data_IF_129915327320
#
_entry.id   IF_129915327320
#
_cell.length_a   1.000
_cell.length_b   1.000
_cell.length_c   1.000
_cell.angle_alpha   90.00
_cell.angle_beta   90.00
_cell.angle_gamma   90.00
#
_symmetry.space_group_name_H-M   'P 1'
#
loop_
_entity.id
_entity.type
_entity.pdbx_description
1 polymer ?
#
# COMPACT_ATOMS: atom_id res chain seq x y z
N UNK A 1 26.59 5.58 15.46
CA UNK A 1 24.94 5.93 15.46
C UNK A 1 24.04 4.86 14.53
N UNK A 2 23.57 4.31 15.07
CA UNK A 2 22.85 2.97 13.82
C UNK A 2 21.66 4.18 13.67
N UNK A 3 21.89 4.41 12.02
CA UNK A 3 20.57 5.09 11.02
C UNK A 3 19.12 4.66 11.43
N UNK A 4 18.19 5.08 12.03
CA UNK A 4 16.90 4.61 12.00
C UNK A 4 16.78 3.83 10.84
N UNK A 5 15.96 2.59 11.40
CA UNK A 5 15.11 1.80 10.22
C UNK A 5 14.32 2.92 9.06
N UNK A 6 14.71 2.35 7.56
CA UNK A 6 14.33 3.18 7.06
C UNK A 6 14.07 2.12 5.53
N UNK A 7 13.19 2.72 5.17
CA UNK A 7 12.81 1.97 3.20
C UNK A 7 13.99 2.84 2.45
N UNK A 8 14.96 2.05 2.08
CA UNK A 8 16.14 2.63 1.22
C UNK A 8 16.23 1.64 -0.28
N UNK A 9 15.56 0.63 -0.45
CA UNK A 9 15.44 0.09 -1.31
C UNK A 9 14.08 -0.86 -1.92
N UNK A 10 13.39 -0.52 -3.03
CA UNK A 10 12.53 -1.07 -3.21
C UNK A 10 13.11 -2.33 -4.73
N UNK A 11 14.00 -2.24 -5.16
CA UNK A 11 14.14 -2.70 -6.67
C UNK A 11 13.20 -4.23 -6.33
N UNK A 12 13.27 -4.99 -5.03
CA UNK A 12 12.46 -6.40 -5.00
C UNK A 12 11.33 -6.61 -5.46
N UNK A 13 10.10 -5.26 -5.74
CA UNK A 13 9.05 -5.55 -6.42
C UNK A 13 9.53 -4.48 -7.67
N UNK A 14 8.30 -4.69 -8.57
CA UNK A 14 8.10 -4.05 -9.48
C UNK A 14 6.48 -4.58 -10.06
N UNK A 15 6.63 -3.63 -11.19
CA UNK A 15 4.60 -3.47 -11.75
C UNK A 15 4.18 -4.34 -11.70
N UNK A 16 4.86 -5.96 -12.00
CA UNK A 16 4.14 -6.91 -12.53
C UNK A 16 3.88 -7.82 -10.88
N UNK A 17 4.15 -7.53 -10.05
CA UNK A 17 4.32 -7.71 -8.91
C UNK A 17 3.22 -7.57 -8.07
N UNK A 18 2.83 -6.16 -8.14
CA UNK A 18 1.37 -5.95 -7.75
C UNK A 18 0.46 -6.50 -8.39
N UNK A 19 0.01 -6.58 -10.41
CA UNK A 19 -0.64 -7.37 -10.55
C UNK A 19 -1.19 -8.49 -10.43
N UNK A 20 0.49 -9.50 -10.27
CA UNK A 20 0.23 -10.70 -9.86
C UNK A 20 -0.15 -10.88 -8.59
N UNK A 21 0.17 -9.92 -7.38
CA UNK A 21 -0.55 -10.84 -5.92
C UNK A 21 -1.56 -9.78 -5.89
N UNK A 22 -2.32 -8.75 -6.80
CA UNK A 22 -3.87 -8.44 -7.15
C UNK A 22 -4.48 -9.68 -7.59
N UNK A 23 -4.50 -10.46 -8.62
CA UNK A 23 -4.74 -11.75 -9.69
C UNK A 23 -4.98 -12.71 -8.56
N UNK A 24 -3.79 -12.82 -7.43
CA UNK A 24 -4.17 -13.75 -6.14
C UNK A 24 -5.03 -13.85 -5.40
N UNK A 25 -5.46 -12.91 -5.20
CA UNK A 25 -6.33 -12.74 -4.20
C UNK A 25 -7.46 -12.98 -5.34
N UNK A 26 -7.77 -12.35 -6.38
CA UNK A 26 -8.88 -12.45 -7.32
C UNK A 26 -9.05 -13.85 -7.50
N UNK A 27 -7.86 -14.78 -7.60
CA UNK A 27 -8.02 -16.39 -7.60
C UNK A 27 -8.22 -17.02 -6.22
N UNK A 28 -8.50 -16.64 -5.23
CA UNK A 28 -8.17 -17.23 -3.74
C UNK A 28 -9.72 -17.30 -3.40
N UNK A 29 -10.56 -18.44 -3.44
CA UNK A 29 -11.88 -18.85 -3.42
C UNK A 29 -12.42 -18.74 -1.88
N UNK A 30 -11.70 -18.14 -1.09
CA UNK A 30 -11.31 -18.01 0.44
C UNK A 30 -11.84 -16.52 0.54
N UNK A 31 -11.66 -15.80 -0.41
CA UNK A 31 -11.52 -14.38 -0.28
C UNK A 31 -12.58 -13.54 -0.98
N UNK A 32 -13.61 -12.77 -0.26
CA UNK A 32 -14.72 -12.39 -1.34
C UNK A 32 -13.40 -11.20 -2.18
N UNK A 33 -13.86 -11.16 -3.70
CA UNK A 33 -12.87 -10.18 -3.86
C UNK A 33 -14.45 -9.34 -5.02
N UNK A 34 -14.53 -7.99 -4.48
CA UNK A 34 -15.86 -7.29 -4.93
C UNK A 34 -15.05 -6.83 -6.59
N UNK A 35 -15.13 -7.70 -7.50
CA UNK A 35 -15.00 -7.63 -8.88
C UNK A 35 -16.06 -7.17 -9.65
N UNK A 36 -16.92 -6.03 -10.28
CA UNK A 36 -17.53 -5.56 -11.04
C UNK A 36 -17.13 -6.76 -12.74
N UNK A 37 -18.29 -7.83 -12.50
CA UNK A 37 -18.36 -8.51 -14.08
C UNK A 37 -17.78 -9.62 -13.74
N UNK A 38 -17.95 -10.55 -14.93
CA UNK A 38 -16.49 -12.13 -14.67
C UNK A 38 -15.61 -11.51 -14.38
N UNK A 39 -14.97 -13.09 -13.87
CA UNK A 39 -13.15 -13.37 -13.52
C UNK A 39 -12.76 -13.23 -14.79
N UNK A 40 -12.82 -13.67 -15.72
CA UNK A 40 -12.16 -12.72 -16.98
C UNK A 40 -12.26 -11.16 -16.88
N UNK A 41 -13.36 -10.54 -17.08
CA UNK A 41 -13.29 -9.24 -17.47
C UNK A 41 -12.29 -8.60 -15.97
N UNK A 42 -12.14 -9.31 -14.96
CA UNK A 42 -11.93 -8.59 -13.28
C UNK A 42 -10.67 -8.84 -13.78
N UNK A 43 -10.10 -9.90 -13.70
CA UNK A 43 -8.62 -9.99 -14.51
C UNK A 43 -7.88 -9.21 -15.32
N UNK A 44 -8.86 -9.29 -16.54
CA UNK A 44 -8.26 -8.30 -17.41
C UNK A 44 -7.94 -6.71 -17.10
N UNK A 45 -9.14 -6.30 -16.14
CA UNK A 45 -8.83 -4.90 -15.41
C UNK A 45 -7.40 -5.06 -14.21
N UNK A 46 -7.18 -5.87 -13.91
CA UNK A 46 -5.93 -5.87 -13.21
C UNK A 46 -4.96 -5.39 -14.42
N UNK A 47 -4.84 -6.51 -15.65
CA UNK A 47 -3.65 -6.23 -15.79
C UNK A 47 -3.62 -5.47 -17.15
N UNK A 48 -4.45 -4.55 -17.19
CA UNK A 48 -4.71 -3.55 -17.97
C UNK A 48 -4.24 -1.97 -17.22
N UNK A 49 -4.23 -1.80 -16.02
CA UNK A 49 -3.57 -1.33 -14.80
C UNK A 49 -1.98 -1.10 -15.60
N UNK A 50 -1.84 0.50 -15.97
CA UNK A 50 -0.69 1.21 -16.59
C UNK A 50 0.34 0.64 -15.95
N UNK A 51 1.77 -0.48 -16.63
CA UNK A 51 2.87 -0.71 -15.77
C UNK A 51 3.71 0.95 -15.51
N UNK A 52 3.74 2.06 -16.27
CA UNK A 52 4.29 2.98 -16.46
C UNK A 52 3.99 4.08 -14.53
N UNK A 53 2.26 3.44 -14.12
CA UNK A 53 2.09 4.41 -13.20
C UNK A 53 2.50 3.69 -11.72
N UNK A 54 2.59 2.47 -12.12
CA UNK A 54 3.20 1.73 -10.45
C UNK A 54 4.60 1.87 -10.61
N UNK A 55 5.34 1.92 -11.80
CA UNK A 55 6.74 2.27 -11.57
C UNK A 55 7.06 3.79 -11.73
N UNK A 56 5.99 4.87 -11.14
CA UNK A 56 6.05 6.02 -10.96
C UNK A 56 6.10 5.85 -9.28
N UNK A 57 5.13 5.17 -8.56
CA UNK A 57 4.89 4.83 -7.44
C UNK A 57 6.47 4.22 -6.88
N UNK A 58 7.24 3.63 -7.51
CA UNK A 58 8.33 2.96 -7.09
C UNK A 58 9.43 4.05 -7.01
N UNK A 59 9.94 4.94 -8.22
CA UNK A 59 10.56 5.90 -8.37
C UNK A 59 10.48 6.82 -7.87
N UNK A 60 9.14 7.55 -7.58
CA UNK A 60 8.96 8.86 -7.27
C UNK A 60 8.47 8.83 -5.22
N UNK A 61 9.05 7.67 -4.99
CA UNK A 61 8.86 6.95 -3.54
C UNK A 61 9.91 7.82 -2.52
N UNK A 62 9.26 8.46 -1.40
CA UNK A 62 10.10 9.50 -0.37
C UNK A 62 11.11 8.69 -0.10
N UNK A 63 11.86 8.37 0.20
CA UNK A 63 13.15 7.65 0.65
C UNK A 63 13.61 8.52 2.30
N UNK A 64 13.82 9.67 1.73
CA UNK A 64 14.59 10.34 3.03
C UNK A 64 13.34 10.45 4.21
N UNK A 65 12.19 10.01 4.83
CA UNK A 65 11.32 10.03 5.29
C UNK A 65 11.43 9.26 6.56
N UNK A 66 10.75 9.90 7.66
CA UNK A 66 10.88 8.70 8.85
C UNK A 66 10.21 7.65 7.96
N UNK A 67 10.35 5.87 9.24
CA UNK A 67 9.74 4.76 8.52
C UNK A 67 8.26 4.97 8.63
N UNK A 68 7.63 5.83 9.56
CA UNK A 68 5.60 5.64 9.26
C UNK A 68 5.35 6.50 8.71
N UNK A 69 6.57 7.71 8.09
CA UNK A 69 5.66 8.23 7.19
C UNK A 69 5.82 7.77 5.60
N UNK A 70 7.00 6.98 5.67
CA UNK A 70 7.36 5.67 4.27
C UNK A 70 6.12 5.22 3.89
N UNK A 71 5.83 4.13 5.35
CA UNK A 71 4.67 3.26 5.22
C UNK A 71 3.38 4.24 4.84
N UNK A 72 3.09 5.27 5.81
CA UNK A 72 1.71 6.13 4.97
C UNK A 72 1.80 6.72 3.65
N UNK A 73 2.90 6.77 3.10
CA UNK A 73 2.99 7.07 1.73
C UNK A 73 3.20 6.16 1.08
N UNK A 74 2.95 5.30 1.26
CA UNK A 74 3.45 3.63 0.41
C UNK A 74 1.57 3.21 0.41
N UNK A 75 1.05 2.94 1.85
CA UNK A 75 -0.44 3.01 1.50
C UNK A 75 -1.40 4.24 1.05
N UNK A 76 -1.24 5.39 1.35
CA UNK A 76 -1.58 6.90 0.26
C UNK A 76 -1.49 6.27 -0.54
N UNK A 77 -0.40 6.01 -1.49
CA UNK A 77 -0.17 5.47 -2.94
C UNK A 77 -0.94 4.44 -3.51
N UNK A 78 -0.96 3.43 -2.81
CA UNK A 78 -1.39 2.39 -2.99
C UNK A 78 -3.01 2.47 -3.04
N UNK A 79 -3.50 2.49 -2.01
CA UNK A 79 -4.80 2.06 -1.76
C UNK A 79 -5.27 4.02 -1.94
N UNK A 80 -4.91 5.05 -1.79
CA UNK A 80 -5.82 6.11 -2.37
C UNK A 80 -5.76 6.28 -4.42
N UNK A 81 -5.02 6.04 -4.62
CA UNK A 81 -4.98 5.84 -6.09
C UNK A 81 -6.04 4.67 -6.11
N UNK A 82 -6.26 3.70 -5.99
CA UNK A 82 -6.60 2.38 -6.23
C UNK A 82 -6.65 1.80 -7.52
N UNK A 83 -5.07 1.52 -7.93
CA UNK A 83 -5.21 0.84 -9.51
C UNK A 83 -5.72 0.11 -9.55
N UNK A 84 -6.17 -0.78 -8.18
CA UNK A 84 -7.22 -2.28 -9.04
C UNK A 84 -8.67 -2.43 -8.71
N UNK A 85 -9.16 -2.82 -9.19
CA UNK A 85 -11.03 -3.27 -9.12
C UNK A 85 -11.21 -3.22 -7.40
N UNK A 86 -10.82 -4.54 -6.60
CA UNK A 86 -10.85 -4.06 -5.16
C UNK A 86 -9.48 -4.79 -5.06
N UNK A 87 -9.06 -5.52 -3.62
CA UNK A 87 -7.76 -5.59 -2.89
C UNK A 87 -6.70 -4.76 -2.98
N UNK A 88 -6.89 -3.54 -3.09
CA UNK A 88 -6.08 -2.33 -3.01
C UNK A 88 -5.17 -2.40 -1.76
N UNK A 89 -5.89 -2.34 -0.68
CA UNK A 89 -5.28 -2.28 0.98
C UNK A 89 -4.30 -3.55 1.33
N UNK A 90 -5.02 -5.24 0.79
CA UNK A 90 -4.36 -6.17 0.81
C UNK A 90 -3.39 -6.31 0.00
N UNK A 91 -3.39 -5.70 -1.16
CA UNK A 91 -2.28 -5.39 -1.88
C UNK A 91 -0.92 -4.90 -1.59
N UNK A 92 -1.40 -3.72 -0.85
CA UNK A 92 -0.60 -2.51 -0.69
C UNK A 92 0.26 -3.22 0.62
N UNK A 93 -0.81 -3.62 1.75
CA UNK A 93 0.02 -4.38 2.95
C UNK A 93 1.21 -5.52 2.43
N UNK A 94 0.78 -6.41 1.34
CA UNK A 94 1.38 -7.70 0.93
C UNK A 94 2.61 -7.28 0.85
N UNK A 95 2.91 -6.05 -0.35
CA UNK A 95 3.54 -5.25 -0.75
C UNK A 95 4.73 -4.94 0.32
N UNK A 96 4.19 -4.02 1.13
CA UNK A 96 4.88 -2.74 2.07
C UNK A 96 5.91 -4.05 3.09
N UNK A 97 4.94 -5.21 3.49
CA UNK A 97 5.79 -6.32 4.14
C UNK A 97 7.02 -7.01 3.69
N UNK A 98 6.86 -7.15 2.46
CA UNK A 98 8.25 -7.30 1.64
C UNK A 98 9.26 -6.33 1.71
N UNK A 99 8.42 -5.56 1.00
CA UNK A 99 9.79 -4.30 1.04
C UNK A 99 10.69 -3.94 2.22
N UNK A 100 9.86 -3.90 3.40
CA UNK A 100 10.37 -3.91 4.63
C UNK A 100 11.45 -4.77 5.12
N UNK A 101 10.87 -6.07 5.03
CA UNK A 101 11.68 -7.56 5.18
C UNK A 101 13.22 -7.52 4.32
N UNK A 102 12.63 -6.80 2.61
CA UNK A 102 14.04 -6.78 2.03
C UNK A 102 15.31 -5.50 2.24
N UNK A 103 14.80 -5.09 3.32
CA UNK A 103 15.40 -3.77 4.04
C UNK A 103 15.77 -4.03 5.17
N UNK A 104 15.54 -5.37 5.53
CA UNK A 104 15.75 -5.59 7.12
C UNK A 104 15.27 -5.08 8.32
N UNK A 105 14.06 -4.66 7.79
CA UNK A 105 12.91 -3.82 8.32
C UNK A 105 12.14 -5.08 8.86
N UNK A 106 11.91 -5.53 10.68
CA UNK A 106 11.02 -6.36 11.10
C UNK A 106 9.74 -5.74 11.46
N UNK A 107 8.72 -5.09 10.93
CA UNK A 107 7.33 -4.46 11.28
C UNK A 107 6.55 -4.54 12.55
N UNK A 108 7.15 -6.34 13.04
CA UNK A 108 6.40 -6.67 13.78
C UNK A 108 5.16 -7.50 13.64
N UNK A 109 4.00 -7.70 14.50
CA UNK A 109 2.47 -7.95 14.31
C UNK A 109 1.52 -6.81 14.12
N UNK A 110 1.34 -6.87 13.21
CA UNK A 110 0.09 -5.75 13.23
C UNK A 110 -1.48 -6.65 12.74
N UNK A 111 -1.92 -6.13 14.42
CA UNK A 111 -2.75 -6.69 14.71
C UNK A 111 -4.36 -6.63 13.88
N UNK A 112 -5.18 -7.68 13.54
CA UNK A 112 -6.16 -7.68 12.23
C UNK A 112 -7.02 -6.78 13.15
N UNK A 113 -7.19 -6.78 14.18
CA UNK A 113 -8.51 -5.87 14.63
C UNK A 113 -7.96 -4.25 14.41
N UNK A 114 -6.35 -3.71 14.83
CA UNK A 114 -6.17 -2.30 13.99
C UNK A 114 -6.28 -2.51 12.66
N UNK A 115 -5.95 -3.34 11.54
CA UNK A 115 -5.91 -3.37 10.13
C UNK A 115 -7.31 -3.02 9.81
N UNK A 116 -8.09 -3.86 10.19
CA UNK A 116 -9.25 -3.87 9.88
C UNK A 116 -10.23 -2.21 10.26
N UNK A 117 -9.69 -1.81 11.59
CA UNK A 117 -10.57 -0.29 11.75
C UNK A 117 -9.63 0.54 11.03
N UNK A 118 -8.11 0.56 10.67
CA UNK A 118 -7.96 1.22 9.95
C UNK A 118 -8.50 1.50 8.98
N UNK A 119 -8.21 0.35 7.88
CA UNK A 119 -9.02 0.08 6.63
C UNK A 119 -10.45 0.81 6.45
N UNK A 120 -11.16 0.40 7.33
CA UNK A 120 -12.86 1.14 7.16
C UNK A 120 -12.33 2.65 7.51
N UNK A 121 -11.38 3.05 8.41
CA UNK A 121 -11.34 4.71 8.31
C UNK A 121 -10.72 5.13 6.93
N UNK A 122 -9.48 4.53 6.59
CA UNK A 122 -9.45 4.52 5.24
C UNK A 122 -9.98 4.72 4.08
N UNK A 123 -10.98 3.76 4.12
CA UNK A 123 -12.50 3.83 2.83
C UNK A 123 -13.55 5.08 3.50
N UNK A 124 -13.93 5.75 4.37
CA UNK A 124 -14.65 6.63 5.28
C UNK A 124 -13.81 7.76 4.45
N UNK A 125 -12.65 8.18 4.71
CA UNK A 125 -11.57 9.11 4.43
C UNK A 125 -11.69 9.55 2.25
N UNK A 126 -11.24 8.69 2.11
CA UNK A 126 -11.10 8.31 0.54
C UNK A 126 -12.31 8.77 -0.07
N UNK A 127 -13.47 8.47 0.54
CA UNK A 127 -15.13 8.29 0.31
C UNK A 127 -15.62 10.47 0.34
N UNK A 128 -15.07 10.77 1.27
CA UNK A 128 -14.86 12.23 1.42
C UNK A 128 -14.02 12.94 0.75
N UNK A 129 -12.84 12.67 0.04
CA UNK A 129 -11.63 13.32 -0.84
C UNK A 129 -11.79 13.77 -1.77
N UNK A 130 -11.26 14.33 -2.65
CA UNK A 130 -10.99 14.27 -4.51
C UNK A 130 -10.03 12.90 -4.23
N UNK A 131 -10.76 12.36 -5.85
CA UNK A 131 -9.51 11.08 -6.07
C UNK A 131 -8.01 11.49 -6.21
N UNK A 132 -7.11 10.74 -5.70
CA UNK A 132 -6.11 10.72 -5.88
C UNK A 132 -5.35 10.36 -6.94
N UNK A 133 -4.49 11.94 -7.98
CA UNK A 133 -4.10 11.26 -8.93
C UNK A 133 -2.48 10.66 -9.05
N UNK A 134 -1.94 10.64 -10.05
CA UNK A 134 -0.47 10.37 -10.13
C UNK A 134 0.18 11.67 -9.52
N UNK A 135 -0.19 12.79 -9.65
CA UNK A 135 0.62 14.10 -9.47
C UNK A 135 0.42 14.45 -7.84
N UNK A 136 -0.66 13.81 -7.27
CA UNK A 136 -0.65 14.37 -5.71
C UNK A 136 -0.24 12.70 -4.80
N UNK A 137 0.23 12.20 -5.48
CA UNK A 137 0.31 10.57 -5.15
C UNK A 137 1.26 10.48 -3.17
N UNK A 138 1.90 11.34 -3.18
CA UNK A 138 2.23 11.70 -2.04
C UNK A 138 2.19 12.83 -1.20
N UNK A 139 1.00 13.63 -1.40
CA UNK A 139 0.63 14.72 -0.57
C UNK A 139 0.00 14.17 0.47
N UNK A 140 0.60 15.06 2.09
CA UNK A 140 0.39 14.81 3.36
C UNK A 140 -1.23 15.48 3.44
N UNK A 141 -2.03 14.68 3.09
CA UNK A 141 -3.38 15.21 3.26
C UNK A 141 -3.86 13.86 4.50
N UNK A 142 -5.88 14.16 4.78
CA UNK A 142 -5.72 13.24 5.65
C UNK A 142 -6.14 11.84 5.65
N UNK A 143 -5.83 10.99 4.27
CA UNK A 143 -5.87 9.78 3.91
C UNK A 143 -4.25 9.64 4.57
N UNK A 144 -3.37 10.47 4.21
CA UNK A 144 -2.01 9.71 4.73
C UNK A 144 -1.86 10.11 6.43
N UNK A 145 -2.92 10.63 6.62
CA UNK A 145 -2.30 11.17 8.38
C UNK A 145 -3.34 9.96 9.07
N UNK A 146 -4.39 9.11 8.23
CA UNK A 146 -4.81 7.81 8.96
C UNK A 146 -4.05 7.05 8.85
N UNK A 147 -2.95 6.89 7.62
CA UNK A 147 -1.92 6.00 7.59
C UNK A 147 -0.83 5.90 8.47
N UNK A 148 -0.65 6.92 8.81
CA UNK A 148 0.62 7.41 9.84
C UNK A 148 0.42 7.54 11.23
N UNK A 149 -0.65 7.65 11.85
CA UNK A 149 -1.09 7.32 13.01
C UNK A 149 -0.89 5.55 13.27
N UNK A 150 -1.62 5.14 12.31
CA UNK A 150 -1.62 3.64 12.62
C UNK A 150 -0.26 2.99 12.78
N UNK A 151 0.74 3.32 11.35
CA UNK A 151 2.17 3.04 11.81
C UNK A 151 2.80 3.58 12.01
N UNK A 152 2.50 4.66 13.52
CA UNK A 152 3.05 5.35 14.24
C UNK A 152 3.03 4.34 16.09
N UNK A 153 1.57 3.30 15.87
CA UNK A 153 0.91 2.83 16.51
C UNK A 153 1.42 1.37 16.66
N UNK A 154 1.42 1.05 15.03
CA UNK A 154 2.21 -0.59 15.17
C UNK A 154 3.79 -0.85 14.63
N UNK A 155 4.76 0.24 14.57
CA UNK A 155 5.97 -0.35 14.38
C UNK A 155 6.39 -0.14 15.91
N UNK A 156 7.77 -0.75 15.92
CA UNK A 156 8.59 -0.99 17.23
C UNK A 156 8.86 0.83 17.54
N UNK A 157 8.51 1.11 18.43
CA UNK A 157 9.80 2.21 19.14
C UNK A 157 10.92 1.60 18.82
N UNK A 158 11.85 1.67 17.71
CA UNK A 158 13.09 1.65 17.70
C UNK A 158 13.98 2.66 18.43
N UNK A 159 14.78 3.08 19.38
CA UNK A 159 15.68 3.90 19.69
C UNK A 159 16.31 4.68 18.83
N UNK A 160 15.83 5.55 18.19
CA UNK A 160 16.52 7.01 17.67
C UNK A 160 16.04 7.88 18.15
#
# INVERSE_FOLDING_TARGET
MADCPRITDLSAIGPVNFKLRNTGFLDDTEIEYDGYGSYQATRRNIWSTRNHNLRRVLREFPLDEPLPDQCAHWMHAVVGRHFFPDANHRTAFFMLRRILSENGVEPGEWPTEKIEDVTRESHRVRGEMEQITMDIIYRKDELFEVWRRFFEDVLPEEDC
#
